data_IF_616370889918
#
_entry.id   IF_616370889918
#
_cell.length_a   1.000
_cell.length_b   1.000
_cell.length_c   1.000
_cell.angle_alpha   90.00
_cell.angle_beta   90.00
_cell.angle_gamma   90.00
#
_symmetry.space_group_name_H-M   'P 1'
#
loop_
_entity.id
_entity.type
_entity.pdbx_description
1 polymer ?
#
# COMPACT_ATOMS: atom_id res chain seq x y z
N UNK A 1 15.18 15.23 6.84
CA UNK A 1 15.54 14.34 7.96
C UNK A 1 14.35 14.66 9.09
N UNK A 2 13.80 14.00 9.25
CA UNK A 2 12.62 14.01 10.04
C UNK A 2 12.92 14.56 11.77
N UNK A 3 12.59 15.68 11.94
CA UNK A 3 12.55 16.67 13.23
C UNK A 3 11.71 15.72 14.15
N UNK A 4 12.00 15.30 15.15
CA UNK A 4 11.68 15.00 16.40
C UNK A 4 10.02 15.18 16.77
N UNK A 5 9.29 15.92 16.03
CA UNK A 5 8.73 16.58 16.11
C UNK A 5 7.34 14.71 16.44
N UNK A 6 6.79 14.94 17.45
CA UNK A 6 5.99 13.67 17.70
C UNK A 6 4.56 14.43 17.45
N UNK A 7 4.12 15.54 17.75
CA UNK A 7 2.89 16.09 17.68
C UNK A 7 2.35 16.53 16.49
N UNK A 8 1.30 15.52 15.90
CA UNK A 8 0.61 15.65 14.46
C UNK A 8 0.43 17.57 14.28
N UNK A 9 -0.45 18.32 15.02
CA UNK A 9 -0.74 19.75 14.90
C UNK A 9 0.63 20.44 14.85
N UNK A 10 1.41 20.28 15.23
CA UNK A 10 2.95 20.66 14.90
C UNK A 10 3.60 20.66 13.20
N UNK A 11 2.59 19.56 12.34
CA UNK A 11 3.18 19.52 10.80
C UNK A 11 2.28 19.71 10.36
N UNK A 12 3.55 21.37 9.20
CA UNK A 12 2.54 21.65 8.27
C UNK A 12 2.12 20.48 7.20
N UNK A 13 0.88 21.22 6.18
CA UNK A 13 0.37 20.40 5.38
C UNK A 13 1.26 19.45 4.50
N UNK A 14 2.28 19.61 4.08
CA UNK A 14 3.12 19.04 3.16
C UNK A 14 3.95 17.75 4.02
N UNK A 15 4.18 18.18 5.56
CA UNK A 15 4.37 17.13 6.44
C UNK A 15 3.60 16.18 6.50
N UNK A 16 2.02 16.81 6.69
CA UNK A 16 0.83 15.46 7.09
C UNK A 16 1.15 14.66 5.82
N UNK A 17 0.80 15.42 4.85
CA UNK A 17 0.48 14.63 3.14
C UNK A 17 1.44 13.88 3.14
N UNK A 18 3.18 13.93 3.48
CA UNK A 18 3.83 13.21 3.24
C UNK A 18 3.88 12.03 4.37
N UNK A 19 3.26 12.42 5.56
CA UNK A 19 3.29 10.82 6.55
C UNK A 19 2.44 9.88 6.10
N UNK A 20 1.19 10.71 5.25
CA UNK A 20 -0.21 10.11 5.27
C UNK A 20 0.17 9.15 3.79
N UNK A 21 0.68 9.77 2.74
CA UNK A 21 1.45 8.65 1.74
C UNK A 21 1.96 7.43 1.86
N UNK A 22 3.55 8.24 2.84
CA UNK A 22 4.27 7.02 3.46
C UNK A 22 3.28 5.93 4.25
N UNK A 23 2.00 6.24 4.59
CA UNK A 23 1.39 5.54 5.89
C UNK A 23 0.80 4.15 4.74
N UNK A 24 0.16 5.33 3.68
CA UNK A 24 -0.87 4.30 2.78
C UNK A 24 0.34 3.34 1.70
N UNK A 25 1.60 3.91 1.90
CA UNK A 25 2.54 3.06 0.80
C UNK A 25 3.00 1.88 1.42
N UNK A 26 3.29 1.94 2.75
CA UNK A 26 3.46 1.23 3.49
C UNK A 26 2.67 0.19 4.10
N UNK A 27 1.68 0.15 4.05
CA UNK A 27 -0.17 -0.12 4.41
C UNK A 27 -0.01 -1.44 2.75
N UNK A 28 0.27 -0.61 1.54
CA UNK A 28 0.38 -1.92 0.47
C UNK A 28 1.28 -2.72 0.59
N UNK A 29 2.51 -2.09 0.85
CA UNK A 29 3.81 -2.94 0.88
C UNK A 29 3.41 -4.71 2.27
N UNK A 30 2.81 -3.94 2.78
CA UNK A 30 2.67 -4.65 4.12
C UNK A 30 1.82 -5.96 3.81
N UNK A 31 0.52 -5.77 2.49
CA UNK A 31 -0.69 -6.30 2.06
C UNK A 31 -0.01 -7.36 0.79
N UNK A 32 1.21 -6.69 0.44
CA UNK A 32 1.84 -7.53 -0.36
C UNK A 32 2.53 -8.55 0.11
N UNK A 33 3.40 -8.51 1.12
CA UNK A 33 4.12 -9.18 1.49
C UNK A 33 3.41 -10.19 2.49
N UNK A 34 1.67 -10.28 2.14
CA UNK A 34 1.00 -11.01 2.99
C UNK A 34 0.47 -12.21 1.57
N UNK A 35 0.57 -11.68 0.69
CA UNK A 35 0.27 -12.49 -0.75
C UNK A 35 0.80 -13.38 -0.36
N UNK A 36 0.26 -15.37 -0.83
CA UNK A 36 0.53 -16.40 -0.76
C UNK A 36 0.52 -16.45 -2.31
N UNK A 37 1.51 -16.28 -3.29
CA UNK A 37 1.45 -16.40 -4.76
C UNK A 37 1.20 -17.82 -5.16
N UNK A 38 1.54 -18.70 -4.41
CA UNK A 38 1.68 -20.57 -4.29
C UNK A 38 0.34 -20.89 -3.34
N UNK A 39 -0.73 -21.04 -3.77
CA UNK A 39 -1.54 -22.01 -3.11
C UNK A 39 -1.27 -23.67 -2.73
N UNK A 40 -0.62 -23.97 -1.87
CA UNK A 40 -0.22 -25.65 -1.88
C UNK A 40 -1.53 -26.63 -2.11
N UNK A 41 -1.29 -27.24 -2.88
CA UNK A 41 -2.07 -28.46 -3.00
C UNK A 41 -2.46 -28.95 -1.82
N UNK A 42 -3.65 -29.95 -1.53
CA UNK A 42 -4.45 -30.15 -0.50
C UNK A 42 -4.00 -31.86 -0.77
N UNK A 43 -4.11 -32.54 -1.85
CA UNK A 43 -4.10 -33.63 -1.77
C UNK A 43 -2.60 -34.20 -2.12
N UNK A 44 -2.49 -35.24 -1.81
CA UNK A 44 -0.88 -36.03 -2.12
C UNK A 44 -0.81 -36.16 -3.95
N UNK A 45 0.22 -35.74 -4.90
CA UNK A 45 0.36 -35.91 -5.77
C UNK A 45 -0.18 -34.66 -6.87
N UNK A 46 -1.55 -33.59 -6.35
CA UNK A 46 -1.89 -32.71 -6.78
C UNK A 46 -0.47 -31.63 -7.09
N UNK A 47 -0.82 -30.29 -8.21
CA UNK A 47 0.02 -29.77 -8.37
C UNK A 47 -0.51 -28.34 -7.48
N UNK A 48 0.22 -27.77 -7.12
CA UNK A 48 0.15 -25.83 -6.55
C UNK A 48 -0.54 -24.84 -7.64
N UNK A 49 -1.66 -24.62 -6.92
CA UNK A 49 -1.99 -23.27 -7.76
C UNK A 49 -1.38 -21.75 -7.84
N UNK A 50 -1.39 -21.26 -8.39
CA UNK A 50 -0.97 -19.96 -8.36
C UNK A 50 -2.64 -18.70 -7.85
N UNK A 51 -2.62 -18.55 -7.12
CA UNK A 51 -2.85 -16.90 -6.41
C UNK A 51 -3.26 -15.92 -7.65
N UNK A 52 -4.17 -16.62 -8.25
CA UNK A 52 -4.28 -15.33 -9.33
C UNK A 52 -5.14 -13.81 -8.61
N UNK A 53 -6.04 -14.35 -8.18
CA UNK A 53 -7.15 -13.41 -7.48
C UNK A 53 -6.46 -12.50 -6.54
N UNK A 54 -5.89 -13.32 -5.74
CA UNK A 54 -5.04 -12.47 -4.32
C UNK A 54 -3.71 -11.86 -5.10
N UNK A 55 -3.49 -11.95 -6.50
CA UNK A 55 -2.75 -11.27 -7.29
C UNK A 55 -3.22 -10.06 -7.46
N UNK A 56 -4.29 -10.11 -8.28
CA UNK A 56 -5.57 -9.12 -8.98
C UNK A 56 -5.45 -8.06 -7.82
N UNK A 57 -6.09 -8.51 -6.82
CA UNK A 57 -6.33 -7.88 -5.47
C UNK A 57 -5.51 -6.81 -5.39
N UNK A 58 -4.16 -7.40 -4.93
CA UNK A 58 -2.91 -6.33 -5.02
C UNK A 58 -2.89 -5.79 -5.70
N UNK A 59 -2.78 -5.91 -7.09
CA UNK A 59 -2.57 -4.68 -8.25
C UNK A 59 -3.78 -3.97 -8.11
N UNK A 60 -4.87 -4.05 -7.94
CA UNK A 60 -5.97 -3.12 -7.73
C UNK A 60 -5.60 -2.34 -6.75
N UNK A 61 -5.79 -2.71 -5.79
CA UNK A 61 -5.06 -1.91 -4.14
C UNK A 61 -4.14 -1.20 -4.30
N UNK A 62 -2.74 -1.80 -4.87
CA UNK A 62 -1.96 -0.23 -5.51
C UNK A 62 -2.03 0.91 -6.46
N UNK A 63 -3.07 0.07 -7.57
CA UNK A 63 -3.80 1.54 -8.58
C UNK A 63 -4.05 2.16 -7.63
N UNK A 64 -5.64 1.34 -6.48
CA UNK A 64 -6.24 2.86 -5.68
C UNK A 64 -5.42 3.35 -5.28
N UNK A 65 -3.94 3.25 -4.57
CA UNK A 65 -3.34 4.08 -3.98
C UNK A 65 -2.27 5.32 -4.76
N UNK A 66 -1.75 4.61 -5.36
CA UNK A 66 -1.14 5.75 -6.59
C UNK A 66 -2.43 6.77 -6.86
N UNK A 67 -3.63 6.16 -7.10
CA UNK A 67 -4.45 7.44 -7.47
C UNK A 67 -4.47 8.50 -6.88
N UNK A 68 -4.91 7.56 -5.22
CA UNK A 68 -5.23 8.65 -4.08
C UNK A 68 -3.70 9.66 -3.72
N UNK A 69 -2.51 9.16 -3.99
CA UNK A 69 -1.65 9.96 -3.63
C UNK A 69 -1.63 10.88 -5.01
N UNK A 70 -1.60 10.70 -6.24
CA UNK A 70 -1.89 11.89 -7.11
C UNK A 70 -2.69 12.51 -7.14
N UNK A 71 -3.77 12.21 -6.35
CA UNK A 71 -5.38 13.40 -6.31
C UNK A 71 -4.65 14.29 -4.67
N UNK A 72 -3.68 13.72 -4.04
CA UNK A 72 -3.42 14.41 -3.02
C UNK A 72 -2.17 15.54 -3.36
N UNK A 73 -1.83 15.85 -4.51
CA UNK A 73 -0.80 16.32 -4.80
C UNK A 73 -1.01 17.73 -5.60
N UNK A 74 -2.46 17.12 -6.23
CA UNK A 74 -3.48 18.40 -7.41
C UNK A 74 -3.80 19.03 -6.23
N UNK A 75 -4.84 18.34 -5.54
CA UNK A 75 -5.54 19.64 -4.55
C UNK A 75 -4.26 20.45 -3.77
N UNK A 76 -3.01 20.44 -3.86
CA UNK A 76 -1.63 21.06 -3.34
C UNK A 76 -1.49 22.72 -4.18
N UNK A 77 -1.94 22.33 -5.64
CA UNK A 77 -1.94 23.43 -6.41
C UNK A 77 -2.85 24.45 -6.88
N UNK A 78 -4.23 23.75 -6.27
CA UNK A 78 -5.43 24.94 -6.04
C UNK A 78 -5.31 25.64 -4.56
#
# INVERSE_FOLDING_TARGET
MCSERTDWPQYNDREKRLVQNTIMLVGLLYKMCKLQLVIPAKTEGALNCVDMDGAENRRSDAKMILRKIHESETKAEE
#
